data_IF_009671767577
#
_entry.id   IF_009671767577
#
_cell.length_a   1.000
_cell.length_b   1.000
_cell.length_c   1.000
_cell.angle_alpha   90.00
_cell.angle_beta   90.00
_cell.angle_gamma   90.00
#
_symmetry.space_group_name_H-M   'P 1'
#
loop_
_entity.id
_entity.type
_entity.pdbx_description
1 polymer ?
#
# COMPACT_ATOMS: atom_id res chain seq x y z
N UNK A 1 -0.50 6.39 13.50
CA UNK A 1 0.57 5.59 13.40
C UNK A 1 1.27 4.24 13.31
N UNK A 2 1.89 3.54 12.26
CA UNK A 2 2.53 2.18 12.51
C UNK A 2 3.59 2.32 12.76
N UNK A 3 3.76 1.28 13.85
CA UNK A 3 5.45 1.07 14.28
C UNK A 3 6.06 -0.25 14.14
N UNK A 4 5.64 -0.98 12.99
CA UNK A 4 5.83 -2.41 12.24
C UNK A 4 5.34 -3.00 12.78
N UNK A 5 4.83 -4.47 12.04
CA UNK A 5 4.29 -5.78 12.37
C UNK A 5 2.77 -5.19 12.38
N UNK A 6 2.16 -4.28 11.79
CA UNK A 6 1.06 -4.13 11.62
C UNK A 6 0.19 -3.22 10.53
N UNK A 7 -0.88 -3.82 10.41
CA UNK A 7 -1.22 -2.88 9.08
C UNK A 7 -3.04 -2.45 9.45
N UNK A 8 -3.02 -1.81 8.54
CA UNK A 8 -5.02 -1.29 8.59
C UNK A 8 -5.43 -2.18 7.58
N UNK A 9 -6.54 -2.78 7.38
CA UNK A 9 -7.29 -3.76 6.78
C UNK A 9 -8.71 -2.78 6.53
N UNK A 10 -9.07 -2.84 4.89
CA UNK A 10 -9.65 -2.06 4.66
C UNK A 10 -11.10 -2.91 3.38
N UNK A 11 -11.52 -3.44 3.48
CA UNK A 11 -12.79 -4.08 2.38
C UNK A 11 -12.23 -3.61 1.05
N UNK A 12 -11.73 -4.40 0.27
CA UNK A 12 -11.89 -4.05 -1.21
C UNK A 12 -13.48 -4.11 -2.08
N UNK A 13 -13.39 -3.00 -2.64
CA UNK A 13 -14.64 -3.34 -3.03
C UNK A 13 -14.58 -2.98 -4.61
N UNK A 14 -14.29 -4.04 -5.51
CA UNK A 14 -14.23 -3.85 -7.00
C UNK A 14 -15.02 -3.59 -7.43
N UNK A 15 -15.23 -2.33 -7.40
CA UNK A 15 -17.13 -1.41 -8.43
C UNK A 15 -16.59 -0.59 -9.35
N UNK A 16 -15.42 -0.41 -9.87
CA UNK A 16 -15.03 -0.20 -11.06
C UNK A 16 -13.80 -0.54 -11.42
N UNK A 17 -13.62 -0.48 -13.27
CA UNK A 17 -12.13 -0.65 -13.95
C UNK A 17 -10.96 0.56 -13.51
N UNK A 18 -11.30 1.55 -12.86
CA UNK A 18 -10.17 2.89 -12.49
C UNK A 18 -10.15 2.63 -10.90
N UNK A 19 -8.95 2.77 -10.46
CA UNK A 19 -8.68 2.80 -8.92
C UNK A 19 -7.83 4.33 -9.06
N UNK A 20 -8.51 5.25 -8.12
CA UNK A 20 -7.73 6.63 -7.82
C UNK A 20 -7.18 6.55 -6.20
N UNK A 21 -5.52 6.29 -6.32
CA UNK A 21 -4.75 6.25 -4.86
C UNK A 21 -4.58 7.58 -4.82
N UNK A 22 -4.71 7.58 -3.02
CA UNK A 22 -4.28 9.16 -2.43
C UNK A 22 -3.86 9.18 -1.14
N UNK A 23 -2.65 8.92 -0.60
CA UNK A 23 -2.17 8.98 0.36
C UNK A 23 -0.68 10.18 0.60
N UNK A 24 -0.68 10.14 2.14
CA UNK A 24 0.87 11.40 2.48
C UNK A 24 1.31 9.59 3.47
N UNK A 25 2.11 10.04 3.52
CA UNK A 25 3.47 8.64 4.66
C UNK A 25 4.83 9.59 4.82
N UNK A 26 5.48 8.84 6.30
CA UNK A 26 7.02 9.73 6.65
C UNK A 26 7.16 8.67 7.51
N UNK A 27 8.59 8.41 6.97
CA UNK A 27 9.16 7.10 7.16
C UNK A 27 10.71 7.68 7.52
N UNK A 28 11.76 6.78 8.20
CA UNK A 28 12.90 6.62 8.56
C UNK A 28 13.21 5.40 7.46
N UNK A 29 12.25 4.26 7.20
CA UNK A 29 12.60 3.19 7.00
C UNK A 29 12.95 2.90 5.62
N UNK A 30 14.32 2.31 4.50
CA UNK A 30 14.79 2.81 3.41
C UNK A 30 13.21 1.64 2.67
N UNK A 31 13.44 0.53 3.13
CA UNK A 31 12.12 -0.69 2.73
C UNK A 31 11.26 -0.85 3.47
N UNK A 32 10.03 -0.58 3.13
CA UNK A 32 8.58 -0.92 3.64
C UNK A 32 7.37 -1.10 2.75
N UNK A 33 6.54 -1.90 2.99
CA UNK A 33 5.36 -1.80 2.29
C UNK A 33 4.48 -0.40 2.67
N UNK A 34 3.91 0.03 1.88
CA UNK A 34 2.68 1.05 1.99
C UNK A 34 1.21 1.00 1.82
N UNK A 35 1.32 -0.03 0.26
CA UNK A 35 -0.06 -0.37 0.48
C UNK A 35 -0.13 -1.28 -0.06
N UNK A 36 -1.15 -2.82 -0.03
CA UNK A 36 -1.39 -3.46 -0.83
C UNK A 36 -3.00 -4.08 -1.27
N UNK A 37 -3.24 -3.47 -2.32
CA UNK A 37 -4.70 -3.20 -3.28
C UNK A 37 -4.48 -5.31 -3.78
N UNK A 38 -5.26 -5.94 -2.52
CA UNK A 38 -5.44 -7.53 -3.52
C UNK A 38 -6.53 -7.54 -3.72
N UNK A 39 -6.70 -7.83 -4.88
CA UNK A 39 -8.11 -8.58 -6.07
C UNK A 39 -8.24 -10.10 -5.67
N UNK A 40 -9.13 -10.44 -6.02
CA UNK A 40 -8.97 -11.73 -6.64
C UNK A 40 -8.40 -12.38 -7.61
N UNK A 41 -7.53 -12.22 -8.73
CA UNK A 41 -6.72 -12.61 -9.59
C UNK A 41 -5.55 -11.28 -9.82
N UNK A 42 -5.37 -10.10 -9.38
CA UNK A 42 -4.42 -9.35 -9.31
C UNK A 42 -4.11 -8.68 -8.32
N UNK A 43 -3.24 -7.83 -8.07
CA UNK A 43 -2.56 -6.74 -6.71
C UNK A 43 -2.16 -5.80 -7.51
N UNK A 44 -2.26 -4.43 -6.41
CA UNK A 44 -1.67 -3.24 -6.68
C UNK A 44 -0.93 -3.31 -5.31
N UNK A 45 1.12 -2.71 -5.46
CA UNK A 45 1.20 -3.07 -4.22
C UNK A 45 2.48 -1.76 -4.32
N UNK A 46 2.30 -1.12 -3.61
CA UNK A 46 3.44 0.22 -3.55
C UNK A 46 4.11 0.12 -2.31
N UNK A 47 5.40 0.31 -2.48
CA UNK A 47 6.43 0.08 -1.39
C UNK A 47 7.56 0.78 -1.60
N UNK A 48 8.23 0.99 -0.57
CA UNK A 48 10.01 1.69 -0.40
C UNK A 48 10.93 0.81 -0.58
N UNK A 49 11.91 0.47 -1.74
CA UNK A 49 12.66 -0.55 -2.23
C UNK A 49 14.25 0.75 -1.89
N UNK A 50 15.22 0.45 -1.20
CA UNK A 50 16.33 1.18 -0.96
C UNK A 50 15.96 2.64 -1.30
N UNK A 51 15.29 3.17 -0.11
CA UNK A 51 14.34 4.34 -0.09
C UNK A 51 13.62 4.78 -1.15
N UNK A 52 13.50 4.19 -2.34
CA UNK A 52 12.37 4.58 -3.86
C UNK A 52 11.32 4.45 -3.85
N UNK A 53 10.28 4.87 -3.83
CA UNK A 53 8.77 4.56 -4.24
C UNK A 53 9.30 3.51 -5.60
N UNK A 54 8.17 2.26 -5.59
CA UNK A 54 8.06 1.36 -6.19
C UNK A 54 6.72 0.57 -6.86
#
# INVERSE_FOLDING_TARGET
SLYGASYIHFPVQEAKGVTDISFRFRTHLSDAMLLLAAGKTDYCMIKLEAGRLK
#
